data_IF_096193456354
#
_entry.id   IF_096193456354
#
_cell.length_a   1.000
_cell.length_b   1.000
_cell.length_c   1.000
_cell.angle_alpha   90.00
_cell.angle_beta   90.00
_cell.angle_gamma   90.00
#
_symmetry.space_group_name_H-M   'P 1'
#
loop_
_entity.id
_entity.type
_entity.pdbx_description
1 polymer ?
#
# COMPACT_ATOMS: atom_id res chain seq x y z
N UNK A 1 3.01 -11.72 16.04
CA UNK A 1 2.80 -12.18 14.78
C UNK A 1 1.64 -11.32 14.18
N UNK A 2 1.92 -10.98 12.68
CA UNK A 2 0.62 -9.66 12.23
C UNK A 2 -0.42 -10.68 12.18
N UNK A 3 -1.80 -10.15 12.62
CA UNK A 3 -3.05 -10.34 12.69
C UNK A 3 -3.69 -10.69 11.27
N UNK A 4 -4.63 -11.06 11.24
CA UNK A 4 -5.82 -11.08 9.65
C UNK A 4 -5.84 -9.74 10.04
N UNK A 5 -6.82 -9.07 10.74
CA UNK A 5 -6.59 -7.65 10.70
C UNK A 5 -5.96 -6.81 10.27
N UNK A 6 -4.89 -6.90 10.54
CA UNK A 6 -3.59 -6.09 10.61
C UNK A 6 -3.40 -6.06 9.40
N UNK A 7 -3.24 -7.20 8.46
CA UNK A 7 -3.02 -7.24 7.21
C UNK A 7 -4.22 -7.07 6.13
N UNK A 8 -5.98 -7.09 6.30
CA UNK A 8 -6.51 -6.34 5.76
C UNK A 8 -6.47 -4.68 5.69
N UNK A 9 -6.17 -4.14 7.01
CA UNK A 9 -5.84 -2.41 7.07
C UNK A 9 -4.28 -2.42 6.20
N UNK A 10 -3.56 -3.27 6.23
CA UNK A 10 -2.33 -2.38 5.21
C UNK A 10 -2.56 -3.04 3.79
N UNK A 11 -3.59 -4.09 3.55
CA UNK A 11 -3.92 -4.07 1.97
C UNK A 11 -5.00 -2.56 1.30
N UNK A 12 -5.73 -2.58 2.62
CA UNK A 12 -6.79 -1.18 2.51
C UNK A 12 -5.54 0.39 2.34
N UNK A 13 -4.68 0.03 3.11
CA UNK A 13 -3.77 1.64 3.19
C UNK A 13 -2.86 1.62 2.28
N UNK A 14 -2.93 0.25 1.31
CA UNK A 14 -1.73 0.12 -0.12
C UNK A 14 -2.90 0.67 -1.39
N UNK A 15 -4.28 0.22 -1.27
CA UNK A 15 -5.19 0.63 -1.91
C UNK A 15 -5.31 2.27 -1.79
N UNK A 16 -5.78 2.72 -1.06
CA UNK A 16 -5.96 4.03 -0.44
C UNK A 16 -4.63 5.05 -0.96
N UNK A 17 -3.24 4.74 -0.45
CA UNK A 17 -2.16 4.92 -1.14
C UNK A 17 -2.20 4.80 -2.61
N UNK A 18 -2.27 4.04 -3.43
CA UNK A 18 -2.43 4.00 -4.74
C UNK A 18 -3.62 4.88 -5.21
N UNK A 19 -4.60 5.21 -5.06
CA UNK A 19 -5.58 6.62 -5.17
C UNK A 19 -5.13 7.79 -5.44
N UNK A 20 -4.13 8.05 -3.87
CA UNK A 20 -2.94 9.39 -3.52
C UNK A 20 -2.19 9.98 -4.58
N UNK A 21 -1.44 8.05 -5.12
CA UNK A 21 -0.53 8.90 -6.11
C UNK A 21 -1.53 8.80 -7.52
N UNK A 22 -2.17 8.50 -8.12
CA UNK A 22 -2.87 8.81 -8.90
C UNK A 22 -3.62 10.01 -8.80
N UNK A 23 -3.87 10.69 -8.07
CA UNK A 23 -4.56 11.64 -8.29
C UNK A 23 -3.51 12.31 -8.09
N UNK A 24 -2.66 12.58 -7.03
CA UNK A 24 -1.45 13.15 -7.37
C UNK A 24 -0.88 13.98 -8.70
N UNK A 25 -0.26 12.47 -9.47
CA UNK A 25 0.01 12.12 -10.48
C UNK A 25 -0.91 12.97 -11.84
N UNK A 26 -2.00 12.94 -11.79
CA UNK A 26 -3.36 13.57 -12.61
C UNK A 26 -3.33 15.05 -12.08
N UNK A 27 -3.43 15.25 -11.05
CA UNK A 27 -3.79 16.79 -11.31
C UNK A 27 -2.63 18.22 -10.22
N UNK A 28 -2.03 17.27 -9.47
CA UNK A 28 -0.75 17.99 -8.60
C UNK A 28 0.31 18.16 -9.51
N UNK A 29 0.51 17.54 -9.71
CA UNK A 29 2.23 17.21 -10.84
C UNK A 29 2.00 18.09 -12.20
N UNK A 30 0.65 18.33 -12.66
CA UNK A 30 0.79 19.33 -13.96
C UNK A 30 0.50 20.84 -13.09
N UNK A 31 -0.23 20.99 -11.81
CA UNK A 31 -0.58 22.25 -11.23
C UNK A 31 0.63 22.83 -11.26
N UNK A 32 1.87 22.06 -10.62
CA UNK A 32 3.27 22.29 -10.08
C UNK A 32 4.15 22.61 -11.76
N UNK A 33 3.83 22.64 -12.75
CA UNK A 33 4.48 22.50 -14.33
C UNK A 33 5.01 21.54 -14.46
N UNK A 34 4.61 20.17 -13.62
CA UNK A 34 5.47 18.87 -14.02
C UNK A 34 6.60 18.19 -12.93
N UNK A 35 7.51 17.36 -13.59
CA UNK A 35 8.31 17.07 -12.84
C UNK A 35 9.47 17.53 -12.63
N UNK A 36 9.63 18.32 -13.16
CA UNK A 36 11.23 19.45 -13.27
C UNK A 36 11.22 20.55 -12.22
N UNK A 37 9.67 20.68 -11.49
CA UNK A 37 9.20 21.60 -10.12
C UNK A 37 10.16 20.76 -9.02
N UNK A 38 10.95 21.63 -8.11
CA UNK A 38 11.64 20.84 -6.68
C UNK A 38 10.69 19.71 -6.15
N UNK A 39 9.52 21.02 -5.89
CA UNK A 39 8.03 20.33 -5.09
C UNK A 39 7.64 18.62 -5.11
N UNK A 40 7.43 18.95 -6.69
CA UNK A 40 6.84 17.70 -7.01
C UNK A 40 8.01 16.45 -7.35
N UNK A 41 9.34 16.65 -7.21
CA UNK A 41 10.37 16.15 -7.21
C UNK A 41 10.87 15.43 -5.29
N UNK A 42 10.24 16.32 -4.41
CA UNK A 42 10.42 16.05 -3.42
C UNK A 42 8.93 15.41 -2.58
N UNK A 43 7.99 15.58 -3.63
CA UNK A 43 6.95 15.06 -3.07
C UNK A 43 7.12 13.26 -3.60
N UNK A 44 7.61 12.97 -5.07
CA UNK A 44 7.93 11.87 -5.28
C UNK A 44 9.07 10.84 -4.58
N UNK A 45 9.51 11.57 -4.10
CA UNK A 45 10.82 11.63 -3.37
C UNK A 45 9.91 10.80 -1.57
N UNK A 46 9.25 11.11 -1.11
CA UNK A 46 8.33 11.18 0.53
C UNK A 46 7.56 9.84 -0.27
N UNK A 47 6.86 9.74 -1.34
CA UNK A 47 5.95 8.85 -1.41
C UNK A 47 6.92 7.50 -1.63
N UNK A 48 7.40 7.52 -2.47
CA UNK A 48 8.90 6.54 -2.50
C UNK A 48 9.22 5.54 -1.00
N UNK A 49 9.51 6.80 -0.40
CA UNK A 49 9.70 6.20 0.87
C UNK A 49 8.99 5.58 1.84
N UNK A 50 7.55 6.45 1.82
CA UNK A 50 6.45 5.64 2.43
C UNK A 50 6.70 4.01 1.99
N UNK A 51 6.82 4.06 0.59
CA UNK A 51 6.92 2.70 0.01
C UNK A 51 7.88 1.59 0.78
N UNK A 52 8.77 2.25 0.33
CA UNK A 52 10.03 1.36 0.84
C UNK A 52 9.66 0.93 2.31
N UNK A 53 9.88 2.24 2.97
CA UNK A 53 9.98 1.96 4.44
C UNK A 53 8.50 1.13 5.08
N UNK A 54 7.39 0.78 4.64
CA UNK A 54 6.51 -0.19 4.50
C UNK A 54 6.77 -1.49 4.04
N UNK A 55 7.84 -1.29 3.06
CA UNK A 55 8.02 -3.41 2.51
C UNK A 55 6.23 -2.92 1.62
N UNK A 56 5.81 -2.23 0.89
CA UNK A 56 4.81 -2.06 -0.01
C UNK A 56 4.11 -2.21 0.55
N UNK A 57 3.52 -1.29 2.39
CA UNK A 57 2.59 -1.89 2.77
C UNK A 57 2.48 -3.66 3.43
N UNK A 58 3.62 -4.03 3.56
CA UNK A 58 3.88 -5.26 4.27
C UNK A 58 3.27 -6.55 3.15
N UNK A 59 3.02 -6.22 1.45
CA UNK A 59 2.53 -6.75 0.46
C UNK A 59 3.40 -8.45 0.65
N UNK A 60 4.39 -8.56 1.12
CA UNK A 60 4.82 -9.77 1.36
C UNK A 60 4.03 -10.79 2.36
N UNK A 61 3.57 -9.99 3.17
CA UNK A 61 1.92 -10.74 3.99
C UNK A 61 0.81 -10.81 3.39
N UNK A 62 0.54 -10.30 2.36
CA UNK A 62 -0.63 -9.99 1.92
C UNK A 62 -1.61 -11.07 1.65
N UNK A 63 -1.38 -12.30 1.85
CA UNK A 63 -1.89 -13.58 1.80
C UNK A 63 -2.13 -13.74 2.64
N UNK A 64 -1.02 -13.76 4.04
CA UNK A 64 -0.99 -14.70 5.70
C UNK A 64 -2.32 -14.46 5.90
N UNK A 65 -3.04 -13.59 5.98
CA UNK A 65 -4.73 -13.60 6.17
C UNK A 65 -5.56 -15.28 6.04
N UNK A 66 -5.31 -15.19 4.64
CA UNK A 66 -6.23 -15.79 3.92
C UNK A 66 -5.78 -17.50 4.25
N UNK A 67 -4.66 -17.67 4.71
CA UNK A 67 -3.92 -18.94 5.18
C UNK A 67 -4.72 -19.47 6.88
N UNK A 68 -5.07 -18.41 7.63
CA UNK A 68 -5.29 -18.83 8.57
C UNK A 68 -6.76 -18.97 8.71
N UNK A 69 -7.50 -18.92 8.01
CA UNK A 69 -9.18 -19.48 8.21
C UNK A 69 -9.10 -20.99 6.81
N UNK A 70 -8.31 -21.63 6.82
CA UNK A 70 -8.07 -22.80 6.29
C UNK A 70 -7.64 -23.77 6.90
N UNK A 71 -8.09 -23.59 8.13
CA UNK A 71 -7.71 -24.42 9.16
C UNK A 71 -8.77 -25.17 9.98
N UNK A 72 -10.09 -24.93 9.54
CA UNK A 72 -11.71 -25.37 10.16
C UNK A 72 -12.37 -25.76 9.52
N UNK A 73 -11.85 -26.54 8.58
CA UNK A 73 -12.72 -27.61 7.50
C UNK A 73 -12.03 -28.66 7.09
N UNK A 74 -12.11 -29.72 7.40
CA UNK A 74 -11.69 -31.44 7.61
C UNK A 74 -11.40 -32.29 8.20
N UNK A 75 -12.18 -32.99 9.33
CA UNK A 75 -11.97 -33.82 10.31
C UNK A 75 -13.17 -34.24 11.50
N UNK A 76 -14.45 -34.93 10.78
CA UNK A 76 -15.19 -35.82 11.40
C UNK A 76 -15.12 -36.47 10.95
N UNK A 77 -14.57 -37.71 11.71
CA UNK A 77 -14.46 -39.57 10.84
C UNK A 77 -16.05 -39.66 11.40
#
# INVERSE_FOLDING_TARGET
>A
TLTAADIARFNEARESFKLIKALYWAHVVPSLGGFDNPVAGELERLLERVVFDTRNFMWPHRNAAAFHDAKDVGGSA
#
